data_IF_547926980506
#
_entry.id   IF_547926980506
#
_cell.length_a   1.000
_cell.length_b   1.000
_cell.length_c   1.000
_cell.angle_alpha   90.00
_cell.angle_beta   90.00
_cell.angle_gamma   90.00
#
_symmetry.space_group_name_H-M   'P 1'
#
loop_
_entity.id
_entity.type
_entity.pdbx_description
1 polymer ?
#
# COMPACT_ATOMS: atom_id res chain seq x y z
N UNK A 1 14.93 2.61 -6.61
CA UNK A 1 15.46 2.70 -7.78
C UNK A 1 14.51 2.80 -9.55
N UNK A 2 15.38 2.80 -10.28
CA UNK A 2 14.34 3.26 -11.68
C UNK A 2 13.52 2.37 -11.71
N UNK A 3 13.38 1.10 -11.53
CA UNK A 3 12.69 0.16 -11.96
C UNK A 3 11.58 -0.04 -11.28
N UNK A 4 11.44 0.18 -9.61
CA UNK A 4 10.44 0.55 -8.83
C UNK A 4 9.77 1.60 -9.13
N UNK A 5 10.38 2.91 -9.34
CA UNK A 5 9.43 3.91 -10.24
C UNK A 5 8.54 3.65 -11.20
N UNK A 6 8.95 3.08 -12.29
CA UNK A 6 8.26 2.20 -13.29
C UNK A 6 7.29 1.81 -12.80
N UNK A 7 7.43 1.25 -12.23
CA UNK A 7 6.21 0.33 -11.34
C UNK A 7 5.30 0.96 -10.73
N UNK A 8 5.69 1.62 -10.06
CA UNK A 8 4.65 2.74 -9.19
C UNK A 8 3.87 3.15 -10.10
N UNK A 9 4.07 4.04 -11.43
CA UNK A 9 3.43 4.71 -12.19
C UNK A 9 3.09 3.86 -12.84
N UNK A 10 2.75 2.32 -13.59
CA UNK A 10 2.42 1.37 -14.32
C UNK A 10 1.05 0.98 -13.19
N UNK A 11 1.01 1.20 -12.17
CA UNK A 11 0.13 1.09 -11.06
C UNK A 11 -0.59 2.13 -11.15
N UNK A 12 -0.39 3.07 -10.58
CA UNK A 12 -1.37 4.41 -11.15
C UNK A 12 -2.13 4.68 -12.16
N UNK A 13 -1.51 4.13 -13.50
CA UNK A 13 -2.12 4.45 -14.85
C UNK A 13 -2.97 3.32 -14.31
N UNK A 14 -2.86 2.21 -14.40
CA UNK A 14 -3.52 0.78 -14.10
C UNK A 14 -5.54 1.73 -12.96
N UNK A 15 -4.71 2.12 -11.35
CA UNK A 15 -5.55 2.60 -10.80
C UNK A 15 -6.83 3.72 -11.56
N UNK A 16 -6.30 4.41 -12.15
CA UNK A 16 -6.90 5.55 -12.79
C UNK A 16 -8.13 5.39 -13.74
N UNK A 17 -7.40 4.22 -15.29
CA UNK A 17 -8.66 3.40 -16.07
C UNK A 17 -9.46 2.71 -15.14
N UNK A 18 -8.97 1.83 -14.00
CA UNK A 18 -10.06 1.22 -13.21
C UNK A 18 -10.83 2.53 -12.49
N UNK A 19 -10.62 2.76 -12.29
CA UNK A 19 -11.24 4.34 -11.25
C UNK A 19 -12.70 5.03 -12.48
N UNK A 20 -11.78 5.05 -13.37
CA UNK A 20 -12.90 5.61 -15.07
C UNK A 20 -13.60 4.97 -15.34
N UNK A 21 -13.84 3.74 -15.17
CA UNK A 21 -14.84 2.37 -15.44
C UNK A 21 -15.37 2.25 -14.03
N UNK A 22 -15.91 3.27 -13.39
CA UNK A 22 -16.41 3.23 -12.05
C UNK A 22 -16.35 1.64 -11.16
N UNK A 23 -14.68 1.50 -11.11
CA UNK A 23 -14.52 0.03 -10.25
C UNK A 23 -13.57 0.64 -8.77
N UNK A 24 -13.63 -0.07 -7.75
CA UNK A 24 -13.15 0.25 -6.67
C UNK A 24 -11.78 -0.57 -6.79
N UNK A 25 -10.59 -0.06 -6.19
CA UNK A 25 -9.60 -0.44 -6.54
C UNK A 25 -8.62 -0.46 -5.31
N UNK A 26 -8.18 -1.93 -4.80
CA UNK A 26 -7.80 -2.00 -3.80
C UNK A 26 -6.14 -3.19 -4.59
N UNK A 27 -5.12 -2.30 -3.77
CA UNK A 27 -4.01 -2.96 -3.67
C UNK A 27 -3.17 -3.94 -2.28
N UNK A 28 -1.95 -4.19 -2.24
CA UNK A 28 -1.35 -4.77 -0.88
C UNK A 28 -0.36 -5.87 -1.31
N UNK A 29 -0.46 -6.71 -2.35
CA UNK A 29 0.38 -7.98 -2.38
C UNK A 29 1.84 -7.23 -2.43
N UNK A 30 2.50 -8.33 -1.22
CA UNK A 30 3.67 -8.11 -1.43
C UNK A 30 4.54 -6.23 -0.53
N UNK A 31 3.53 -5.49 -0.07
CA UNK A 31 3.46 -4.20 0.75
C UNK A 31 4.42 -4.35 2.10
N UNK A 32 5.29 -3.79 2.27
CA UNK A 32 5.85 -3.82 3.54
C UNK A 32 5.79 -2.55 4.13
N UNK A 33 6.43 -2.09 5.11
CA UNK A 33 6.70 -0.82 6.46
C UNK A 33 7.65 0.11 5.01
N UNK A 34 8.36 -0.14 4.13
CA UNK A 34 9.26 0.85 3.70
C UNK A 34 8.49 1.07 2.09
N UNK A 35 7.69 0.30 1.48
CA UNK A 35 7.10 0.61 0.11
C UNK A 35 6.22 1.10 -0.10
N UNK A 36 5.23 0.80 1.22
CA UNK A 36 3.90 0.94 1.06
C UNK A 36 3.22 2.46 0.71
N UNK A 37 4.15 3.56 1.36
CA UNK A 37 4.23 4.69 1.27
C UNK A 37 3.89 5.38 -0.42
N UNK A 38 5.05 4.83 -1.16
CA UNK A 38 4.28 5.36 -2.70
C UNK A 38 3.25 4.69 -3.58
N UNK A 39 2.72 3.70 -2.63
CA UNK A 39 1.23 3.49 -3.38
C UNK A 39 0.34 3.75 -2.62
N UNK A 40 0.14 4.41 -1.21
CA UNK A 40 -0.58 5.00 -0.82
C UNK A 40 -1.08 6.49 -1.73
N UNK A 41 0.16 7.36 -2.02
CA UNK A 41 0.16 8.66 -2.92
C UNK A 41 -0.24 8.23 -4.61
N UNK A 42 -1.04 7.12 -4.82
CA UNK A 42 -2.24 7.58 -5.51
C UNK A 42 -3.69 6.66 -5.15
N UNK A 43 -4.28 8.17 -5.43
CA UNK A 43 -5.67 8.47 -4.73
C UNK A 43 -6.51 7.57 -5.21
N UNK A 44 -6.20 6.86 -6.52
CA UNK A 44 -7.30 5.94 -6.58
C UNK A 44 -7.15 4.74 -6.49
N UNK A 45 -6.65 4.12 -5.23
CA UNK A 45 -6.25 3.03 -4.64
C UNK A 45 -7.64 3.42 -2.93
N UNK A 46 -8.22 2.57 -3.13
CA UNK A 46 -8.99 3.12 -1.85
C UNK A 46 -8.68 1.96 -0.36
N UNK A 47 -8.29 0.99 -1.10
CA UNK A 47 -7.71 0.08 0.04
C UNK A 47 -6.51 -0.75 0.03
N UNK A 48 -5.91 -0.93 1.52
CA UNK A 48 -4.78 -1.84 0.87
C UNK A 48 -4.86 -2.95 1.99
N UNK A 49 -4.73 -4.05 1.23
CA UNK A 49 -4.40 -5.33 1.75
C UNK A 49 -2.99 -6.19 2.19
N UNK A 50 -2.87 -5.92 3.14
CA UNK A 50 -1.50 -6.18 3.92
C UNK A 50 -1.22 -7.61 4.52
N UNK A 51 -0.75 -8.70 4.13
CA UNK A 51 -0.56 -9.91 4.99
C UNK A 51 0.97 -10.25 5.71
N UNK A 52 1.70 -10.72 4.98
CA UNK A 52 2.96 -11.77 4.99
C UNK A 52 3.65 -10.21 6.21
N UNK A 53 3.85 -8.91 5.83
CA UNK A 53 4.48 -8.23 6.26
C UNK A 53 4.35 -7.35 7.83
N UNK A 54 3.20 -7.52 7.79
CA UNK A 54 1.95 -7.15 9.37
C UNK A 54 2.40 -8.42 10.31
N UNK A 55 2.23 -9.86 9.82
CA UNK A 55 2.66 -11.06 10.05
C UNK A 55 4.34 -11.50 10.43
N UNK A 56 4.90 -10.87 9.61
CA UNK A 56 6.52 -10.98 9.92
C UNK A 56 6.63 -9.93 11.20
N UNK A 57 6.53 -8.90 10.84
CA UNK A 57 6.47 -7.81 12.09
C UNK A 57 6.08 -7.95 13.43
N UNK A 58 4.51 -8.71 13.41
CA UNK A 58 4.27 -9.19 14.14
C UNK A 58 4.93 -9.85 15.83
N UNK A 59 5.63 -10.81 14.65
CA UNK A 59 6.53 -12.26 15.44
C UNK A 59 7.62 -11.44 16.38
N UNK A 60 7.49 -10.08 16.59
CA UNK A 60 8.76 -9.43 16.98
C UNK A 60 8.27 -7.90 17.60
N UNK A 61 6.67 -7.40 17.43
CA UNK A 61 6.44 -6.32 18.54
C UNK A 61 4.92 -6.81 18.92
N UNK A 62 4.70 -8.15 18.40
CA UNK A 62 3.04 -8.60 18.62
C UNK A 62 2.05 -7.81 17.54
N UNK A 63 1.05 -8.21 16.98
CA UNK A 63 -0.48 -7.87 16.18
C UNK A 63 -0.90 -6.65 16.44
N UNK A 64 -0.84 -6.19 17.33
CA UNK A 64 -1.26 -4.84 17.97
C UNK A 64 -0.69 -3.84 17.54
N UNK A 65 0.51 -3.53 17.76
CA UNK A 65 1.76 -3.02 17.32
C UNK A 65 2.05 -2.74 16.10
N UNK A 66 2.14 -3.90 14.90
CA UNK A 66 2.33 -4.05 13.98
C UNK A 66 1.09 -3.50 12.95
N UNK A 67 0.12 -3.49 13.39
CA UNK A 67 -0.77 -3.41 12.69
C UNK A 67 -1.11 -1.47 12.75
N UNK A 68 -0.78 -1.11 13.78
CA UNK A 68 -1.16 0.47 13.98
C UNK A 68 0.15 1.16 13.80
N UNK A 69 1.86 0.69 13.80
CA UNK A 69 3.00 0.68 13.15
C UNK A 69 2.54 1.28 11.08
N UNK A 70 1.91 -0.07 11.05
CA UNK A 70 1.39 0.08 9.31
C UNK A 70 0.22 1.32 9.06
N UNK A 71 -0.91 1.08 9.92
CA UNK A 71 -1.52 2.39 9.98
C UNK A 71 -1.02 3.43 10.18
N UNK A 72 -0.28 3.78 11.05
CA UNK A 72 0.70 5.06 10.92
C UNK A 72 1.28 5.46 9.90
N UNK A 73 1.68 4.84 9.30
CA UNK A 73 2.95 5.25 7.78
C UNK A 73 1.84 5.26 6.87
N UNK A 74 0.69 4.17 6.80
CA UNK A 74 -0.42 4.49 5.66
C UNK A 74 -1.21 6.20 5.64
N UNK A 75 -1.59 6.37 6.94
CA UNK A 75 -1.81 7.68 7.48
C UNK A 75 -1.30 8.85 7.67
N UNK A 76 0.06 9.09 7.61
CA UNK A 76 0.92 10.07 7.13
C UNK A 76 1.31 9.58 5.81
N UNK A 77 1.52 9.23 4.60
CA UNK A 77 1.85 8.74 3.38
C UNK A 77 0.72 9.21 2.28
N UNK A 78 0.09 9.10 2.40
CA UNK A 78 -1.99 9.08 1.88
C UNK A 78 -3.24 9.85 2.63
N UNK A 79 -3.23 11.23 3.19
CA UNK A 79 -4.03 12.11 3.21
C UNK A 79 -3.88 13.44 3.59
#
# INVERSE_FOLDING_TARGET
GERRKREVERIGRAAYVAKRLDLQVAAGHGLDYHNVRAICEIREIEELNIGHSIVSRAVFVGFERAVREMIEIIASAGR
#
